data_IF_628359824717
#
_entry.id   IF_628359824717
#
_cell.length_a   1.000
_cell.length_b   1.000
_cell.length_c   1.000
_cell.angle_alpha   90.00
_cell.angle_beta   90.00
_cell.angle_gamma   90.00
#
_symmetry.space_group_name_H-M   'P 1'
#
loop_
_entity.id
_entity.type
_entity.pdbx_description
1 polymer ?
#
# COMPACT_ATOMS: atom_id res chain seq x y z
N UNK A 1 13.52 -8.37 -15.16
CA UNK A 1 13.37 -7.36 -14.36
C UNK A 1 12.85 -7.29 -12.89
N UNK A 2 12.73 -6.97 -11.65
CA UNK A 2 11.57 -7.37 -10.91
C UNK A 2 10.68 -6.19 -10.79
N UNK A 3 9.85 -5.97 -10.71
CA UNK A 3 9.05 -4.70 -9.98
C UNK A 3 8.30 -4.71 -8.56
N UNK A 4 8.10 -3.92 -7.85
CA UNK A 4 7.39 -3.38 -6.68
C UNK A 4 6.46 -3.10 -7.10
N UNK A 5 5.41 -3.46 -6.65
CA UNK A 5 4.05 -3.35 -7.39
C UNK A 5 2.85 -2.90 -6.22
N UNK A 6 1.91 -1.71 -5.98
CA UNK A 6 1.07 -1.80 -4.81
C UNK A 6 -0.52 -2.54 -5.11
N UNK A 7 -0.56 -3.33 -4.34
CA UNK A 7 -1.22 -4.83 -4.17
C UNK A 7 -2.66 -4.36 -4.62
N UNK A 8 -3.21 -3.00 -4.15
CA UNK A 8 -4.31 -2.82 -4.76
C UNK A 8 -4.11 -2.00 -6.59
N UNK A 9 -3.26 -2.53 -6.83
CA UNK A 9 -3.38 -2.15 -8.51
C UNK A 9 -3.33 -3.68 -9.13
N UNK A 10 -3.12 -4.91 -8.41
CA UNK A 10 -3.46 -6.04 -8.91
C UNK A 10 -4.73 -6.21 -8.68
N UNK A 11 -5.47 -5.82 -8.03
CA UNK A 11 -6.50 -6.39 -7.54
C UNK A 11 -7.11 -6.91 -6.11
N UNK A 12 -5.91 -6.70 -5.12
CA UNK A 12 -5.92 -7.31 -3.95
C UNK A 12 -6.62 -5.75 -3.23
N UNK A 13 -7.93 -6.42 -2.03
CA UNK A 13 -8.83 -5.65 -1.53
C UNK A 13 -8.13 -4.85 -0.27
N UNK A 14 -6.96 -4.42 -0.53
CA UNK A 14 -6.03 -3.66 0.84
C UNK A 14 -6.41 -2.39 1.09
N UNK A 15 -7.04 -2.16 0.18
CA UNK A 15 -7.55 0.17 -0.06
C UNK A 15 -8.39 -0.01 1.02
N UNK A 16 -7.94 1.46 1.57
CA UNK A 16 -8.44 2.03 2.87
C UNK A 16 -10.21 1.82 3.25
N UNK A 17 -10.66 1.76 2.27
CA UNK A 17 -12.36 1.53 1.92
C UNK A 17 -12.63 0.06 1.63
N UNK A 18 -11.90 -0.90 1.94
CA UNK A 18 -11.98 -1.93 1.39
C UNK A 18 -11.79 -2.68 0.20
N UNK A 19 -11.91 -1.75 -0.84
CA UNK A 19 -11.63 -2.14 -2.65
C UNK A 19 -10.49 -2.51 -2.30
N UNK A 20 -10.29 -2.05 -4.14
CA UNK A 20 -9.05 -2.48 -4.41
C UNK A 20 -9.16 -1.42 -6.34
N UNK A 21 -7.85 -1.34 -7.08
CA UNK A 21 -7.79 -0.25 -7.92
C UNK A 21 -7.25 -1.09 -9.14
N UNK A 22 -7.96 -2.87 -9.21
CA UNK A 22 -7.26 -3.52 -10.52
C UNK A 22 -7.45 -2.28 -11.55
N UNK A 23 -5.85 -2.38 -12.14
CA UNK A 23 -5.67 -1.78 -13.75
C UNK A 23 -5.17 -3.56 -14.31
N UNK A 24 -6.08 -3.63 -15.07
CA UNK A 24 -6.30 -4.62 -16.23
C UNK A 24 -4.90 -4.57 -17.40
N UNK A 25 -4.84 -3.59 -17.72
CA UNK A 25 -3.14 -2.70 -18.84
C UNK A 25 -2.34 -3.50 -17.95
N UNK A 26 -1.67 -2.94 -16.50
CA UNK A 26 -0.86 -3.21 -15.70
C UNK A 26 -1.30 -5.07 -15.37
N UNK A 27 -2.01 -5.47 -15.06
CA UNK A 27 -1.92 -6.94 -14.98
C UNK A 27 -1.37 -7.53 -16.18
N UNK A 28 -2.17 -7.04 -17.16
CA UNK A 28 -1.59 -7.79 -18.10
C UNK A 28 0.45 -7.60 -19.16
N UNK A 29 0.11 -6.10 -18.77
CA UNK A 29 2.16 -5.72 -19.01
C UNK A 29 2.78 -6.86 -18.04
N UNK A 30 2.72 -7.05 -16.75
CA UNK A 30 3.44 -7.03 -15.95
C UNK A 30 2.87 -9.52 -15.28
N UNK A 31 2.53 -9.97 -16.61
CA UNK A 31 2.53 -11.20 -17.15
C UNK A 31 3.86 -12.09 -17.58
N UNK A 32 4.72 -11.70 -18.10
CA UNK A 32 5.78 -11.79 -18.12
C UNK A 32 7.02 -11.24 -17.28
N UNK A 33 6.36 -10.76 -16.03
CA UNK A 33 6.97 -10.41 -15.36
C UNK A 33 7.20 -10.40 -14.03
N UNK A 34 8.25 -10.37 -13.03
CA UNK A 34 8.76 -10.89 -11.63
C UNK A 34 7.72 -9.46 -10.80
N UNK A 35 6.73 -10.10 -10.02
CA UNK A 35 6.41 -8.87 -9.32
C UNK A 35 6.57 -9.00 -7.95
N UNK A 36 6.77 -8.53 -7.18
CA UNK A 36 6.66 -8.05 -5.78
C UNK A 36 5.46 -7.36 -5.52
N UNK A 37 4.28 -8.07 -4.85
CA UNK A 37 3.12 -6.97 -4.68
C UNK A 37 3.20 -6.52 -3.19
N UNK A 38 2.91 -5.18 -2.76
CA UNK A 38 3.23 -4.72 -1.99
C UNK A 38 2.41 -3.84 -1.41
N UNK A 39 1.38 -3.85 -0.08
CA UNK A 39 0.65 -2.81 0.78
C UNK A 39 1.75 -2.03 1.52
N UNK A 40 2.24 -1.00 1.72
CA UNK A 40 3.03 -0.29 3.21
C UNK A 40 2.10 -0.22 4.00
N UNK A 41 0.92 0.29 3.94
CA UNK A 41 -0.23 0.66 4.89
C UNK A 41 -0.47 -0.74 5.63
N UNK A 42 -0.89 -1.95 4.89
CA UNK A 42 -1.22 -3.21 5.82
C UNK A 42 0.10 -3.90 6.50
N UNK A 43 1.53 -3.59 5.71
CA UNK A 43 2.36 -4.05 5.84
C UNK A 43 3.05 -3.00 7.66
N UNK A 44 2.41 -2.22 7.71
CA UNK A 44 2.69 -1.40 8.69
C UNK A 44 1.58 -1.38 9.82
N UNK A 45 0.38 -2.28 9.59
CA UNK A 45 -0.37 -2.87 10.67
C UNK A 45 -1.54 -2.11 10.58
N UNK A 46 -2.21 -1.42 9.74
CA UNK A 46 -3.42 -0.41 9.33
C UNK A 46 -3.93 -1.71 9.05
N UNK A 47 -5.31 -1.61 9.37
CA UNK A 47 -6.53 -2.55 9.02
C UNK A 47 -6.97 -2.63 7.79
N UNK A 48 -8.05 -3.47 7.19
CA UNK A 48 -8.27 -3.05 6.11
C UNK A 48 -9.80 -3.15 6.17
N UNK A 49 -11.06 -2.33 5.83
CA UNK A 49 -11.04 -1.24 5.85
C UNK A 49 -10.34 -0.43 6.81
N UNK A 50 -9.62 1.01 6.69
CA UNK A 50 -9.14 1.66 7.64
C UNK A 50 -9.61 3.01 7.17
N UNK A 51 -9.55 4.35 8.12
CA UNK A 51 -9.58 5.88 8.04
C UNK A 51 -8.98 6.15 6.81
N UNK A 52 -9.61 6.94 6.07
CA UNK A 52 -8.96 8.09 4.95
C UNK A 52 -7.83 8.70 6.31
N UNK A 53 -6.31 8.81 5.60
CA UNK A 53 -4.99 9.40 5.68
C UNK A 53 -4.29 10.14 4.89
N UNK A 54 -4.21 11.81 5.26
CA UNK A 54 -3.49 12.49 5.03
C UNK A 54 -2.11 12.69 5.23
N UNK A 55 -0.89 13.41 4.67
CA UNK A 55 -0.24 14.26 5.45
C UNK A 55 0.41 15.14 5.47
N UNK A 56 0.25 15.77 7.01
CA UNK A 56 -0.02 17.12 7.30
C UNK A 56 1.39 17.15 8.17
N UNK A 57 1.99 17.97 7.39
CA UNK A 57 3.91 18.58 7.74
C UNK A 57 4.28 16.95 7.99
N UNK A 58 4.92 16.97 8.89
CA UNK A 58 5.72 15.37 9.73
C UNK A 58 4.91 14.49 10.16
N UNK A 59 3.79 15.03 10.44
CA UNK A 59 2.43 13.72 10.62
C UNK A 59 1.38 13.11 9.50
N UNK A 60 1.23 12.14 9.63
CA UNK A 60 0.11 11.56 8.74
C UNK A 60 -1.17 11.38 9.63
N UNK A 61 -2.38 12.44 9.42
CA UNK A 61 -3.33 12.26 9.95
C UNK A 61 -4.40 11.41 9.25
N UNK A 62 -5.02 10.59 9.87
CA UNK A 62 -6.43 10.09 9.61
C UNK A 62 -7.34 11.39 9.68
N UNK A 63 -8.75 10.42 9.26
CA UNK A 63 -10.07 11.52 8.97
C UNK A 63 -10.86 11.25 10.39
N UNK A 64 -10.07 10.41 11.63
CA UNK A 64 -10.79 10.15 12.79
C UNK A 64 -10.30 11.23 13.86
N UNK A 65 -8.72 11.29 13.17
CA UNK A 65 -8.46 12.86 13.85
C UNK A 65 -6.90 12.18 14.74
N UNK A 66 -6.31 10.61 14.44
CA UNK A 66 -5.40 9.55 14.83
C UNK A 66 -4.00 10.03 14.07
N UNK A 67 -3.23 9.88 14.25
CA UNK A 67 -1.75 9.90 14.46
C UNK A 67 -1.26 8.42 13.69
N UNK A 68 -1.23 8.14 12.69
CA UNK A 68 -0.98 7.03 11.78
C UNK A 68 0.65 7.50 11.30
N UNK A 69 1.92 7.92 11.46
CA UNK A 69 2.39 8.25 11.18
C UNK A 69 3.41 6.99 11.18
N UNK A 70 3.56 6.27 12.27
CA UNK A 70 4.81 5.13 12.67
C UNK A 70 3.76 3.87 12.19
N UNK A 71 2.52 3.89 11.85
CA UNK A 71 2.51 2.47 10.76
C UNK A 71 2.76 2.70 9.18
N UNK A 72 2.94 3.70 8.87
CA UNK A 72 3.50 4.46 7.25
C UNK A 72 4.75 4.12 7.54
N UNK A 73 5.48 4.97 8.55
CA UNK A 73 7.09 4.58 8.19
C UNK A 73 7.70 3.24 8.78
N UNK A 74 6.72 2.32 9.20
CA UNK A 74 7.14 1.04 9.47
C UNK A 74 7.03 -0.08 8.02
N UNK A 75 5.83 0.66 7.60
CA UNK A 75 5.29 -0.15 6.32
C UNK A 75 6.14 0.01 5.12
N UNK A 76 6.41 1.65 4.56
CA UNK A 76 7.56 1.89 3.67
C UNK A 76 9.15 1.34 4.22
N UNK A 77 9.82 1.20 5.44
CA UNK A 77 10.61 0.56 5.84
C UNK A 77 10.79 -1.17 5.50
N UNK A 78 9.68 -1.92 5.83
CA UNK A 78 9.34 -3.12 5.76
C UNK A 78 9.18 -3.62 4.16
N UNK A 79 8.46 -2.36 3.12
CA UNK A 79 8.27 -2.65 1.81
C UNK A 79 9.71 -2.94 1.34
N UNK A 80 10.45 -1.81 1.39
CA UNK A 80 11.78 -1.25 1.31
C UNK A 80 12.60 -2.55 1.55
N UNK A 81 12.63 -3.33 2.74
CA UNK A 81 13.18 -4.70 3.00
C UNK A 81 13.12 -5.74 2.36
N UNK A 82 12.01 -5.59 1.49
CA UNK A 82 11.17 -6.80 0.75
C UNK A 82 11.87 -6.92 -1.03
N UNK A 83 12.34 -5.27 -1.30
CA UNK A 83 12.93 -5.30 -2.55
C UNK A 83 14.71 -5.56 -2.43
N UNK A 84 14.96 -6.49 -3.26
CA UNK A 84 16.22 -7.47 -3.17
C UNK A 84 16.68 -7.28 -4.88
#
# INVERSE_FOLDING_TARGET
MKYAVSSCLLGVNCKYNGGNNASSELIDYLKEHEVLQVCPEVLGGLPTPRACAEISGEYIMNTEGEDVTAQFKKGAALALAQIR
#
